data_IF_506543320042
#
_entry.id   IF_506543320042
#
_cell.length_a   1.000
_cell.length_b   1.000
_cell.length_c   1.000
_cell.angle_alpha   90.00
_cell.angle_beta   90.00
_cell.angle_gamma   90.00
#
_symmetry.space_group_name_H-M   'P 1'
#
loop_
_entity.id
_entity.type
_entity.pdbx_description
1 polymer ?
#
# COMPACT_ATOMS: atom_id res chain seq x y z
N UNK A 1 19.42 -8.29 15.85
CA UNK A 1 18.48 -7.40 15.64
C UNK A 1 16.88 -7.96 14.21
N UNK A 2 16.83 -8.44 13.40
CA UNK A 2 15.89 -9.48 13.38
C UNK A 2 14.88 -9.99 13.95
N UNK A 3 15.35 -11.02 14.89
CA UNK A 3 14.41 -11.34 15.84
C UNK A 3 14.14 -10.56 17.44
N UNK A 4 14.85 -9.51 17.54
CA UNK A 4 14.22 -9.17 18.36
C UNK A 4 12.67 -7.49 17.52
N UNK A 5 12.81 -7.37 16.25
CA UNK A 5 12.24 -6.57 15.81
C UNK A 5 11.01 -7.39 15.63
N UNK A 6 11.04 -8.61 14.63
CA UNK A 6 10.08 -9.92 14.86
C UNK A 6 9.30 -9.76 16.23
N UNK A 7 9.86 -10.36 17.20
CA UNK A 7 9.41 -10.89 18.38
C UNK A 7 8.68 -8.87 18.92
N UNK A 8 8.97 -8.18 18.58
CA UNK A 8 8.50 -6.88 19.14
C UNK A 8 7.48 -6.68 18.35
N UNK A 9 7.26 -6.88 16.75
CA UNK A 9 5.89 -6.74 15.95
C UNK A 9 4.52 -7.72 16.50
N UNK A 10 4.89 -8.86 16.39
CA UNK A 10 4.54 -10.31 17.44
C UNK A 10 3.69 -9.93 18.75
N UNK A 11 4.01 -9.00 19.40
CA UNK A 11 3.98 -8.85 20.92
C UNK A 11 3.23 -7.63 20.64
N UNK A 12 3.62 -7.15 19.50
CA UNK A 12 2.94 -5.57 20.22
C UNK A 12 1.68 -5.57 19.20
N UNK A 13 1.52 -6.40 18.15
CA UNK A 13 0.26 -7.07 17.34
C UNK A 13 -0.54 -7.55 18.26
N UNK A 14 -0.41 -8.40 19.24
CA UNK A 14 -1.46 -9.23 20.53
C UNK A 14 -2.56 -9.90 19.71
N UNK A 15 -1.93 -10.39 18.39
CA UNK A 15 -3.03 -11.58 18.02
C UNK A 15 -3.51 -10.53 16.76
N UNK A 16 -3.69 -9.19 16.97
CA UNK A 16 -4.34 -8.54 15.96
C UNK A 16 -3.47 -7.93 14.47
N UNK A 17 -3.99 -9.03 13.63
CA UNK A 17 -3.29 -8.86 11.84
C UNK A 17 -2.96 -7.41 11.31
N UNK A 18 -4.58 -6.71 11.57
CA UNK A 18 -4.52 -5.10 11.24
C UNK A 18 -3.56 -4.28 12.07
N UNK A 19 -3.33 -4.31 12.94
CA UNK A 19 -2.50 -3.61 13.73
C UNK A 19 -0.85 -4.09 13.02
N UNK A 20 -0.69 -5.34 13.23
CA UNK A 20 0.67 -5.70 12.62
C UNK A 20 1.20 -5.27 11.33
N UNK A 21 0.03 -5.25 10.45
CA UNK A 21 0.27 -4.78 8.96
C UNK A 21 0.37 -3.33 9.35
N UNK A 22 -0.79 -2.74 9.84
CA UNK A 22 -0.08 -0.79 10.32
C UNK A 22 1.43 -0.96 10.42
N UNK A 23 1.97 -1.95 11.54
CA UNK A 23 3.14 -1.06 11.71
C UNK A 23 4.29 -1.51 11.26
N UNK A 24 4.29 -2.89 10.29
CA UNK A 24 4.83 -3.64 9.30
C UNK A 24 5.06 -2.56 8.16
N UNK A 25 3.70 -1.32 7.64
CA UNK A 25 4.16 -1.03 6.77
C UNK A 25 4.99 0.38 7.12
N UNK A 26 4.74 0.81 8.38
CA UNK A 26 5.31 2.10 8.93
C UNK A 26 6.53 1.78 8.69
N UNK A 27 7.03 1.13 9.14
CA UNK A 27 8.63 0.21 9.47
C UNK A 27 9.08 -0.09 7.77
N UNK A 28 8.71 -0.55 6.87
CA UNK A 28 8.94 -0.93 5.57
C UNK A 28 9.56 0.50 4.71
N UNK A 29 8.35 1.29 5.77
CA UNK A 29 8.48 3.01 4.55
C UNK A 29 9.86 3.53 5.72
N UNK A 30 10.24 3.30 6.56
CA UNK A 30 11.30 3.99 7.19
C UNK A 30 12.25 3.53 7.23
N UNK A 31 12.47 2.10 6.63
CA UNK A 31 13.61 1.39 6.49
C UNK A 31 13.84 1.68 5.32
N UNK A 32 12.95 1.66 4.31
CA UNK A 32 12.68 1.63 2.80
C UNK A 32 13.38 3.01 2.40
N UNK A 33 13.43 4.17 3.35
CA UNK A 33 14.15 5.15 3.10
C UNK A 33 15.47 5.49 2.64
N UNK A 34 15.96 6.10 1.24
CA UNK A 34 17.08 6.45 0.95
C UNK A 34 18.03 5.23 0.43
N UNK A 35 17.29 3.94 0.36
CA UNK A 35 18.18 2.60 -0.31
C UNK A 35 17.74 2.57 -1.84
N UNK A 36 18.61 1.25 -2.49
CA UNK A 36 18.11 0.90 -3.50
C UNK A 36 16.60 -0.04 -3.53
N UNK A 37 16.12 -0.25 -3.96
CA UNK A 37 14.77 -0.86 -4.09
C UNK A 37 15.17 -2.44 -4.07
N UNK A 38 16.06 -3.60 -4.93
CA UNK A 38 16.55 -4.15 -4.48
C UNK A 38 17.34 -5.24 -2.97
N UNK A 39 18.26 -3.56 -2.34
CA UNK A 39 18.18 -3.70 -0.87
C UNK A 39 17.09 -3.64 0.22
N UNK A 40 16.13 -2.54 -0.82
CA UNK A 40 15.20 -2.24 0.59
C UNK A 40 14.10 -3.66 0.37
N UNK A 41 13.91 -4.76 -0.78
CA UNK A 41 13.58 -5.37 -0.29
C UNK A 41 14.32 -6.79 0.08
N UNK A 42 15.21 -7.10 -0.19
CA UNK A 42 16.34 -8.03 0.20
C UNK A 42 15.78 -7.95 2.04
N UNK A 43 16.55 -6.28 2.59
CA UNK A 43 16.27 -6.33 3.39
C UNK A 43 15.10 -6.91 4.58
N UNK A 44 14.22 -6.45 3.68
CA UNK A 44 12.50 -6.23 4.70
C UNK A 44 12.29 -7.69 4.40
N UNK A 45 12.73 -8.39 3.26
CA UNK A 45 11.84 -10.03 3.36
C UNK A 45 12.70 -10.66 4.60
N UNK A 46 13.83 -10.44 4.72
CA UNK A 46 14.21 -11.20 6.16
C UNK A 46 13.63 -10.60 7.11
N UNK A 47 13.79 -9.52 7.68
CA UNK A 47 12.76 -8.76 8.67
C UNK A 47 11.47 -9.16 8.92
N UNK A 48 10.58 -8.28 7.72
CA UNK A 48 9.27 -8.37 8.02
C UNK A 48 7.94 -9.41 7.57
N UNK A 49 8.55 -10.49 6.80
CA UNK A 49 7.49 -11.03 5.82
C UNK A 49 7.23 -12.11 7.05
N UNK A 50 8.13 -12.34 7.91
CA UNK A 50 8.04 -13.75 8.89
C UNK A 50 6.81 -13.71 9.93
N UNK A 51 6.80 -12.03 10.61
CA UNK A 51 5.69 -12.13 11.65
C UNK A 51 4.46 -12.23 10.38
N UNK A 52 4.35 -11.89 9.32
CA UNK A 52 3.23 -11.89 8.65
C UNK A 52 2.47 -13.09 8.49
N UNK A 53 3.89 -14.26 8.16
CA UNK A 53 3.67 -15.55 7.77
C UNK A 53 3.28 -16.31 8.77
N UNK A 54 3.87 -16.08 9.95
CA UNK A 54 3.45 -16.65 10.96
C UNK A 54 1.95 -16.57 11.91
N UNK A 55 1.20 -15.26 11.27
CA UNK A 55 0.16 -15.02 11.84
C UNK A 55 -0.84 -15.26 10.79
N UNK A 56 -0.21 -16.35 9.41
CA UNK A 56 -1.36 -17.25 8.73
C UNK A 56 -1.36 -16.37 7.17
N UNK A 57 -1.52 -15.03 7.21
CA UNK A 57 -0.72 -14.30 6.07
C UNK A 57 -0.33 -15.39 4.39
N UNK A 58 -0.56 -15.32 3.51
CA UNK A 58 0.04 -15.78 2.68
C UNK A 58 1.40 -15.42 1.99
N UNK A 59 1.94 -16.39 2.40
CA UNK A 59 3.46 -16.13 2.02
C UNK A 59 3.94 -15.15 0.64
N UNK A 60 3.29 -15.13 -0.69
CA UNK A 60 2.96 -14.25 -1.38
C UNK A 60 2.71 -12.84 -1.42
N UNK A 61 1.73 -12.74 -0.54
CA UNK A 61 0.79 -11.84 -0.19
C UNK A 61 1.65 -10.63 0.76
N UNK A 62 2.23 -11.45 1.65
CA UNK A 62 3.32 -11.26 2.77
C UNK A 62 4.77 -10.52 2.07
N UNK A 63 5.19 -11.10 1.09
CA UNK A 63 6.03 -10.77 0.25
C UNK A 63 6.22 -9.58 -0.45
N UNK A 64 4.60 -9.40 -1.67
CA UNK A 64 3.98 -8.35 -1.93
C UNK A 64 4.04 -7.42 -1.18
N UNK A 65 3.50 -7.38 0.14
CA UNK A 65 3.30 -6.64 1.02
C UNK A 65 4.29 -5.18 1.45
N UNK A 66 5.39 -6.12 1.97
CA UNK A 66 6.73 -5.61 2.17
C UNK A 66 7.26 -4.77 0.99
N UNK A 67 6.92 -5.55 -0.24
CA UNK A 67 7.72 -4.89 -1.57
C UNK A 67 7.14 -3.42 -1.65
N UNK A 68 5.90 -3.63 -1.62
CA UNK A 68 5.02 -2.28 -1.82
C UNK A 68 5.10 -1.57 -1.04
N UNK A 69 5.49 -1.43 0.46
CA UNK A 69 5.63 -0.03 1.09
C UNK A 69 7.49 0.30 1.20
N UNK A 70 8.28 -0.82 0.70
CA UNK A 70 9.35 -0.76 0.45
C UNK A 70 9.37 0.39 -0.36
N UNK A 71 9.10 0.16 -1.64
CA UNK A 71 8.92 0.96 -2.48
C UNK A 71 8.41 2.28 -2.71
N UNK A 72 7.48 2.60 -1.84
CA UNK A 72 6.29 3.83 -1.23
C UNK A 72 7.45 4.44 -0.61
N UNK A 73 8.40 4.35 0.36
CA UNK A 73 9.76 4.77 0.69
C UNK A 73 10.22 5.84 -0.74
N UNK A 74 10.10 5.67 -1.62
CA UNK A 74 10.97 6.69 -2.84
C UNK A 74 10.04 7.25 -2.61
N UNK A 75 8.93 7.39 -2.50
CA UNK A 75 7.59 8.69 -2.71
C UNK A 75 7.39 8.86 -1.74
N UNK A 76 7.11 8.84 -0.40
CA UNK A 76 7.06 9.15 0.73
C UNK A 76 8.46 10.22 1.43
N UNK A 77 7.77 11.50 1.98
CA UNK A 77 8.16 12.05 2.78
C UNK A 77 9.02 12.03 3.82
N UNK A 78 10.03 12.44 4.52
CA UNK A 78 10.56 13.03 4.48
C UNK A 78 12.03 12.70 3.26
N UNK A 79 12.32 11.72 2.93
CA UNK A 79 13.51 11.18 2.08
C UNK A 79 13.26 11.04 0.50
N UNK A 80 11.81 10.40 0.14
CA UNK A 80 11.45 10.89 -1.25
C UNK A 80 12.43 10.98 -2.39
N UNK A 81 12.77 9.73 -2.37
CA UNK A 81 14.25 9.74 -3.53
C UNK A 81 13.61 10.42 -4.79
N UNK A 82 12.66 9.39 -5.96
CA UNK A 82 12.28 9.55 -6.76
C UNK A 82 11.40 10.59 -6.60
N UNK A 83 11.02 11.31 -5.79
CA UNK A 83 10.19 12.08 -6.05
C UNK A 83 10.59 13.59 -6.21
N UNK A 84 11.85 13.76 -5.13
CA UNK A 84 12.93 14.75 -5.30
C UNK A 84 13.67 14.62 -7.21
N UNK A 85 14.02 13.58 -7.33
CA UNK A 85 14.51 13.79 -8.86
C UNK A 85 13.91 14.18 -9.34
N UNK A 86 12.53 13.60 -9.61
CA UNK A 86 11.50 14.94 -10.28
C UNK A 86 11.47 15.87 -10.28
N UNK A 87 11.44 16.53 -9.31
CA UNK A 87 11.18 17.81 -8.30
C UNK A 87 12.61 18.82 -9.19
N UNK A 88 13.79 18.36 -8.90
CA UNK A 88 14.50 18.71 -9.77
C UNK A 88 14.67 18.98 -11.04
N UNK A 89 14.06 17.87 -11.82
CA UNK A 89 14.05 17.86 -13.46
C UNK A 89 12.84 18.85 -13.79
N UNK A 90 11.70 19.19 -12.73
CA UNK A 90 10.32 19.47 -13.03
C UNK A 90 10.88 21.08 -12.74
N UNK A 91 12.09 21.63 -11.97
CA UNK A 91 12.40 22.70 -11.11
C UNK A 91 11.22 23.01 -10.57
N UNK A 92 10.60 22.26 -9.49
CA UNK A 92 9.64 22.47 -8.50
C UNK A 92 10.45 21.83 -7.29
N UNK A 93 9.28 22.57 -6.22
CA UNK A 93 10.00 22.12 -4.62
C UNK A 93 9.76 20.43 -4.63
N UNK A 94 11.17 20.03 -3.64
CA UNK A 94 10.87 18.99 -3.69
C UNK A 94 9.95 18.04 -2.96
N UNK A 95 9.49 18.94 -1.74
CA UNK A 95 8.55 18.77 -0.39
C UNK A 95 7.13 18.61 -1.33
N UNK A 96 6.88 19.99 -2.26
CA UNK A 96 5.74 19.88 -2.75
C UNK A 96 5.47 18.46 -3.91
N UNK A 97 6.76 18.06 -4.35
CA UNK A 97 6.08 17.29 -5.62
C UNK A 97 6.19 15.77 -5.32
N UNK A 98 6.66 15.08 -3.96
CA UNK A 98 6.92 14.42 -2.72
C UNK A 98 5.34 14.29 -2.31
N UNK A 99 4.57 15.36 -1.83
CA UNK A 99 3.21 14.90 -1.20
C UNK A 99 2.36 15.03 -2.74
N UNK A 100 2.81 15.72 -3.65
CA UNK A 100 2.03 15.50 -4.62
C UNK A 100 1.68 14.14 -5.65
N UNK A 101 3.44 12.81 -5.03
CA UNK A 101 3.11 12.21 -5.78
C UNK A 101 2.88 10.86 -5.09
N UNK A 102 2.84 10.86 -3.60
CA UNK A 102 1.76 10.52 -2.83
C UNK A 102 0.12 10.85 -2.68
N UNK A 103 0.09 11.85 -3.23
CA UNK A 103 -1.65 11.56 -3.28
C UNK A 103 -2.14 11.20 -5.01
N UNK A 104 -1.02 11.23 -5.84
CA UNK A 104 -1.80 10.50 -6.72
C UNK A 104 -0.74 9.15 -6.67
N UNK A 105 -0.24 9.07 -5.94
CA UNK A 105 -0.11 7.05 -5.54
C UNK A 105 -0.58 6.24 -4.62
N UNK A 106 -1.78 7.22 -4.17
CA UNK A 106 -2.50 6.94 -2.85
C UNK A 106 -3.31 5.06 -2.99
N UNK A 107 -3.54 4.87 -4.44
CA UNK A 107 -4.02 3.63 -4.81
C UNK A 107 -2.48 2.07 -4.12
N UNK A 108 -1.37 2.37 -4.09
CA UNK A 108 -0.05 2.01 -4.11
C UNK A 108 0.34 1.67 -2.24
N UNK A 109 -0.73 2.64 -1.58
CA UNK A 109 -0.67 2.22 -0.41
C UNK A 109 -2.03 1.49 0.45
N UNK A 110 -3.28 1.41 -0.11
CA UNK A 110 -4.37 0.40 -0.16
C UNK A 110 -4.04 -1.06 -1.05
N UNK A 111 -3.42 -0.99 -2.13
CA UNK A 111 -3.48 -2.06 -2.55
C UNK A 111 -2.26 -3.60 -1.76
N UNK A 112 -1.80 -3.65 -1.23
CA UNK A 112 -0.80 -4.51 -0.42
C UNK A 112 -1.59 -5.09 0.73
N UNK A 113 -2.53 -4.06 1.24
CA UNK A 113 -3.56 -4.67 2.18
C UNK A 113 -4.52 -5.25 1.51
N UNK A 114 -5.08 -5.08 0.13
CA UNK A 114 -6.16 -6.09 -0.18
C UNK A 114 -5.32 -7.32 -0.72
N UNK A 115 -4.16 -7.49 -0.96
CA UNK A 115 -3.53 -8.74 -1.50
C UNK A 115 -3.57 -9.49 -0.13
N UNK A 116 -3.41 -9.43 1.29
CA UNK A 116 -3.37 -10.04 2.52
C UNK A 116 -5.09 -10.09 2.95
N UNK A 117 -5.91 -9.42 2.82
CA UNK A 117 -7.55 -9.71 3.31
C UNK A 117 -8.30 -10.44 1.89
N UNK A 118 -7.53 -9.66 0.66
CA UNK A 118 -8.22 -11.03 -0.81
C UNK A 118 -7.26 -11.16 -1.57
N UNK A 119 -6.67 -13.03 -1.32
CA UNK A 119 -6.02 -13.66 -1.53
C UNK A 119 -6.67 -13.99 -3.04
N UNK A 120 -7.65 -14.07 -3.13
CA UNK A 120 -8.35 -14.01 -4.60
C UNK A 120 -7.39 -12.74 -5.62
N UNK A 121 -7.05 -11.68 -5.35
CA UNK A 121 -6.01 -10.75 -6.21
C UNK A 121 -4.87 -11.28 -6.55
N UNK A 122 -4.00 -12.37 -5.69
CA UNK A 122 -2.89 -13.32 -6.27
C UNK A 122 -3.22 -14.02 -6.78
N UNK A 123 -4.29 -14.11 -7.64
CA UNK A 123 -4.50 -15.96 -7.92
C UNK A 123 -4.61 -17.11 -7.46
N UNK A 124 -4.92 -17.02 -6.10
CA UNK A 124 -4.78 -17.90 -5.00
C UNK A 124 -6.59 -17.87 -4.83
N UNK A 125 -7.51 -18.73 -5.06
CA UNK A 125 -8.63 -19.30 -5.06
C UNK A 125 -8.95 -20.41 -6.59
N UNK A 126 -11.00 -20.03 -6.72
CA UNK A 126 -11.34 -20.08 -7.91
C UNK A 126 -11.59 -19.15 -9.08
N UNK A 127 -11.09 -18.98 -9.78
CA UNK A 127 -10.90 -18.36 -11.29
C UNK A 127 -12.38 -17.56 -11.38
N UNK A 128 -13.36 -17.56 -10.63
CA UNK A 128 -14.52 -17.33 -11.07
C UNK A 128 -14.30 -15.49 -9.98
N UNK A 129 -14.02 -16.38 -8.75
CA UNK A 129 -13.68 -15.39 -7.72
C UNK A 129 -12.43 -14.56 -7.93
N UNK A 130 -10.89 -15.08 -8.18
CA UNK A 130 -10.36 -13.81 -8.56
C UNK A 130 -11.13 -12.88 -10.08
N UNK A 131 -11.41 -13.75 -10.95
CA UNK A 131 -12.32 -12.34 -12.34
C UNK A 131 -12.82 -11.29 -11.34
N UNK A 132 -13.56 -11.90 -10.75
CA UNK A 132 -14.73 -10.88 -9.43
C UNK A 132 -13.64 -10.16 -8.75
N UNK A 133 -13.18 -10.40 -8.02
CA UNK A 133 -12.02 -9.37 -7.16
C UNK A 133 -10.72 -8.96 -8.32
N UNK A 134 -10.66 -9.18 -8.76
CA UNK A 134 -9.92 -8.15 -10.14
C UNK A 134 -10.97 -6.76 -10.47
N UNK A 135 -12.00 -6.95 -11.20
CA UNK A 135 -12.79 -6.14 -11.67
C UNK A 135 -13.41 -5.37 -10.43
N UNK A 136 -13.69 -5.42 -8.83
CA UNK A 136 -14.13 -5.15 -7.96
C UNK A 136 -13.06 -3.92 -7.64
N UNK A 137 -11.69 -4.52 -7.65
CA UNK A 137 -10.54 -3.84 -7.16
C UNK A 137 -10.10 -2.53 -8.24
N UNK A 138 -10.17 -2.99 -9.44
CA UNK A 138 -10.29 -1.98 -10.44
C UNK A 138 -11.08 -0.66 -10.02
N UNK A 139 -12.47 -1.52 -10.10
CA UNK A 139 -13.65 -0.09 -9.87
C UNK A 139 -13.71 0.14 -8.87
N UNK A 140 -13.11 -0.01 -7.95
CA UNK A 140 -13.07 0.44 -6.63
C UNK A 140 -11.91 1.56 -6.50
N UNK A 141 -10.89 1.38 -6.68
CA UNK A 141 -9.83 2.29 -7.18
C UNK A 141 -9.89 3.14 -8.07
N UNK A 142 -11.01 2.94 -8.85
CA UNK A 142 -11.38 4.13 -10.30
C UNK A 142 -12.45 5.10 -9.06
N UNK A 143 -13.32 4.49 -8.64
CA UNK A 143 -14.89 5.19 -7.86
C UNK A 143 -13.63 6.27 -7.36
N UNK A 144 -12.86 5.49 -6.13
CA UNK A 144 -12.01 6.04 -5.11
C UNK A 144 -11.40 7.32 -5.44
N UNK A 145 -10.36 7.07 -6.33
CA UNK A 145 -9.56 7.82 -7.03
C UNK A 145 -10.38 9.31 -7.61
N UNK A 146 -11.84 8.68 -8.20
CA UNK A 146 -12.32 10.01 -8.46
C UNK A 146 -12.96 10.69 -7.67
N UNK A 147 -13.34 10.15 -6.63
CA UNK A 147 -13.57 10.91 -5.40
C UNK A 147 -12.66 11.79 -4.55
N UNK A 148 -11.49 11.40 -4.58
CA UNK A 148 -10.29 11.93 -4.32
C UNK A 148 -10.15 13.32 -4.95
N UNK A 149 -9.69 13.15 -6.35
CA UNK A 149 -9.83 13.94 -7.22
C UNK A 149 -10.93 15.19 -7.62
N UNK A 150 -12.18 14.60 -7.13
CA UNK A 150 -13.30 15.36 -7.42
C UNK A 150 -13.52 15.82 -8.93
N UNK A 151 -13.19 15.30 -9.89
CA UNK A 151 -13.43 15.40 -10.88
C UNK A 151 -13.50 14.01 -12.07
N UNK A 152 -14.43 13.57 -12.86
CA UNK A 152 -14.95 12.72 -13.33
C UNK A 152 -15.25 12.90 -14.73
N UNK A 153 -16.23 13.74 -15.27
CA UNK A 153 -16.35 14.43 -16.53
C UNK A 153 -16.50 15.43 -16.29
N UNK A 154 -17.46 15.80 -15.30
CA UNK A 154 -17.38 16.91 -14.46
C UNK A 154 -16.73 17.74 -13.06
N UNK A 155 -16.66 18.54 -12.64
CA UNK A 155 -16.23 18.94 -11.34
C UNK A 155 -17.79 18.05 -10.25
N UNK A 156 -17.33 17.67 -9.48
CA UNK A 156 -18.17 16.73 -8.86
C UNK A 156 -18.48 17.56 -7.35
N UNK A 157 -19.62 17.47 -7.18
CA UNK A 157 -20.00 18.65 -5.63
C UNK A 157 -19.66 17.12 -4.03
N UNK A 158 -19.28 18.18 -3.15
CA UNK A 158 -18.87 17.63 -1.88
C UNK A 158 -19.82 16.24 -1.95
N UNK A 159 -21.38 16.20 -1.64
CA UNK A 159 -22.17 15.19 -1.74
C UNK A 159 -21.25 13.32 -2.75
N UNK A 160 -21.03 14.24 -3.89
CA UNK A 160 -20.99 12.95 -5.02
C UNK A 160 -19.52 12.61 -4.71
N UNK A 161 -18.30 13.23 -4.08
CA UNK A 161 -17.30 13.18 -3.86
C UNK A 161 -17.06 12.14 -2.81
N UNK A 162 -17.91 12.45 -1.73
CA UNK A 162 -18.46 11.12 -0.43
C UNK A 162 -18.74 9.91 -0.72
N UNK A 163 -19.52 10.32 -1.73
CA UNK A 163 -20.19 8.79 -2.53
C UNK A 163 -19.33 8.20 -2.98
N UNK A 164 -18.48 8.36 -4.19
CA UNK A 164 -17.74 7.97 -4.88
C UNK A 164 -16.57 7.10 -3.91
N UNK A 165 -15.57 8.04 -2.69
CA UNK A 165 -15.07 7.51 -2.19
C UNK A 165 -15.73 6.63 -1.48
N UNK A 166 -17.10 6.14 -0.85
CA UNK A 166 -17.19 5.35 0.35
C UNK A 166 -17.55 4.45 -0.45
N UNK A 167 -18.50 4.37 -2.26
CA UNK A 167 -18.90 3.85 -2.85
C UNK A 167 -17.56 2.72 -3.46
N UNK A 168 -16.65 3.61 -3.54
CA UNK A 168 -15.03 2.91 -3.98
C UNK A 168 -14.31 1.77 -2.81
N UNK A 169 -14.37 2.06 -1.74
CA UNK A 169 -14.18 1.56 -0.61
C UNK A 169 -14.89 0.50 -0.17
N UNK A 170 -15.94 0.44 -0.69
CA UNK A 170 -17.32 -0.76 -0.06
C UNK A 170 -16.59 -1.67 -1.27
N UNK A 171 -16.40 -1.38 -2.69
CA UNK A 171 -15.98 -2.30 -3.75
C UNK A 171 -14.67 -2.93 -3.21
N UNK A 172 -13.50 -2.62 -2.88
CA UNK A 172 -12.51 -3.16 -2.09
C UNK A 172 -12.60 -3.87 -1.24
N UNK A 173 -13.48 -3.75 -0.40
CA UNK A 173 -13.76 -4.69 0.64
C UNK A 173 -13.87 -6.59 -0.28
N UNK A 174 -13.47 -7.13 0.68
CA UNK A 174 -13.36 -8.68 0.20
C UNK A 174 -14.96 -9.79 0.21
N UNK A 175 -15.55 -9.52 -0.54
CA UNK A 175 -16.51 -10.19 -0.40
C UNK A 175 -16.78 -11.41 0.26
#
# INVERSE_FOLDING_TARGET
>A
LSFGLTFMLVQVGEGNLFLLLILTAIICIILGMGMPTTAIYFLLAVLATQPLIDLGVEPLAAHLFVLYFGLMSMITPPVALAAFTAAKLAETGPMATAWSACRFGWPAFIVPFLFVLAPNLIMVGNNIDIAIAFFTAIAGIWFTSAGFIGYLTSALSMLHRFCYVIGGLFLLLPS
#
